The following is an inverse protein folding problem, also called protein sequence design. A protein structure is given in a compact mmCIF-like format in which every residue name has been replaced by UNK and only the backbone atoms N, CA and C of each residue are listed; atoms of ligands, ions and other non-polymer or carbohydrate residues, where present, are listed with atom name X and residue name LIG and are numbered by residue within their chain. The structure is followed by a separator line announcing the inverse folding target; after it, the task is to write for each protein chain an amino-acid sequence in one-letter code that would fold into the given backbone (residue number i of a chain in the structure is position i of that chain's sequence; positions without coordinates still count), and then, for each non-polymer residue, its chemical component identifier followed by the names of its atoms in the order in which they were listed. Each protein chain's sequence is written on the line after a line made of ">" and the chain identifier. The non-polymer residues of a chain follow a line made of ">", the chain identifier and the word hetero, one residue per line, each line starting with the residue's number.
data_IF_486169840040
#
_entry.id   IF_486169840040
#
_cell.length_a   1.000
_cell.length_b   1.000
_cell.length_c   1.000
_cell.angle_alpha   90.00
_cell.angle_beta   90.00
_cell.angle_gamma   90.00
#
_symmetry.space_group_name_H-M   'P 1'
#
loop_
_entity.id
_entity.type
_entity.pdbx_description
1 polymer ?
#
# COMPACT_ATOMS: atom_id res chain seq x y z
N UNK A 1 9.97 -8.63 -27.59
CA UNK A 1 11.26 -8.43 -26.48
C UNK A 1 10.78 -9.73 -25.62
N UNK A 2 12.19 -10.26 -25.66
CA UNK A 2 12.06 -11.45 -24.92
C UNK A 2 12.70 -11.10 -23.51
N UNK A 3 11.89 -10.82 -22.31
CA UNK A 3 12.50 -10.80 -21.28
C UNK A 3 13.34 -11.55 -20.65
N UNK A 4 14.23 -11.50 -20.30
CA UNK A 4 15.51 -12.55 -19.82
C UNK A 4 14.72 -13.25 -18.11
N UNK A 5 15.08 -14.54 -18.12
CA UNK A 5 14.69 -15.28 -17.32
C UNK A 5 14.84 -14.94 -16.47
N UNK A 6 16.40 -14.34 -15.85
CA UNK A 6 16.61 -13.57 -14.57
C UNK A 6 15.55 -11.88 -13.71
N UNK A 7 15.21 -11.23 -15.31
CA UNK A 7 14.08 -10.37 -15.08
C UNK A 7 12.80 -11.15 -14.21
N UNK A 8 12.46 -11.94 -15.01
CA UNK A 8 11.40 -13.35 -14.27
C UNK A 8 11.15 -13.67 -13.02
N UNK A 9 12.44 -14.49 -12.32
CA UNK A 9 12.63 -14.75 -11.35
C UNK A 9 12.31 -13.54 -10.43
N UNK A 10 13.34 -12.20 -10.90
CA UNK A 10 13.36 -11.52 -9.86
C UNK A 10 11.37 -10.83 -9.71
N UNK A 11 11.06 -10.36 -10.55
CA UNK A 11 9.91 -10.29 -10.70
C UNK A 11 8.73 -11.12 -9.75
N UNK A 12 9.25 -12.20 -10.17
CA UNK A 12 8.00 -13.80 -9.29
C UNK A 12 8.68 -13.44 -8.00
N UNK A 13 9.91 -13.22 -7.58
CA UNK A 13 10.30 -13.11 -6.54
C UNK A 13 9.55 -11.98 -5.33
N UNK A 14 9.83 -10.87 -5.83
CA UNK A 14 8.86 -9.92 -5.67
C UNK A 14 7.54 -9.61 -5.61
N UNK A 15 6.99 -10.02 -6.20
CA UNK A 15 5.41 -10.01 -6.10
C UNK A 15 4.79 -11.00 -5.30
N UNK A 16 5.86 -12.07 -4.77
CA UNK A 16 5.42 -13.13 -3.88
C UNK A 16 5.85 -12.75 -2.47
N UNK A 17 6.84 -11.55 -2.40
CA UNK A 17 6.98 -10.96 -1.51
C UNK A 17 5.62 -9.93 -1.07
N UNK A 18 5.75 -9.45 -1.91
CA UNK A 18 4.44 -8.30 -2.15
C UNK A 18 3.39 -8.86 -1.55
N UNK A 19 2.62 -10.44 -1.84
CA UNK A 19 1.31 -10.82 -2.00
C UNK A 19 1.36 -11.00 -0.24
N UNK A 20 2.72 -11.60 0.20
CA UNK A 20 2.69 -12.08 1.66
C UNK A 20 2.77 -10.97 1.97
N UNK A 21 3.61 -9.87 2.43
CA UNK A 21 3.63 -8.60 3.33
C UNK A 21 1.96 -7.47 2.77
N UNK A 22 1.32 -7.78 2.12
CA UNK A 22 0.09 -7.11 1.90
C UNK A 22 -0.87 -7.81 2.55
N UNK A 23 -1.04 -8.89 2.00
CA UNK A 23 -1.94 -10.51 2.96
C UNK A 23 -1.81 -10.49 4.60
N UNK A 24 -0.43 -10.28 5.03
CA UNK A 24 -0.22 -10.41 6.22
C UNK A 24 -1.03 -8.99 7.24
N UNK A 25 -0.89 -7.76 6.10
CA UNK A 25 -1.26 -6.71 6.93
C UNK A 25 -2.74 -6.81 7.35
N UNK A 26 -3.54 -7.11 6.69
CA UNK A 26 -5.50 -7.12 7.11
C UNK A 26 -4.96 -8.03 8.72
N UNK A 27 -4.59 -8.87 8.71
CA UNK A 27 -4.14 -10.11 10.17
C UNK A 27 -3.66 -9.28 11.27
N UNK A 28 -2.56 -8.43 10.52
CA UNK A 28 -2.21 -7.90 11.68
C UNK A 28 -3.15 -6.60 12.23
N UNK A 29 -3.44 -6.24 11.29
CA UNK A 29 -4.82 -4.74 11.76
C UNK A 29 -5.88 -5.63 12.89
N UNK A 30 -6.27 -6.65 12.25
CA UNK A 30 -7.39 -7.27 12.72
C UNK A 30 -6.72 -7.46 14.70
N UNK A 31 -5.75 -8.74 14.76
CA UNK A 31 -5.20 -8.27 16.08
C UNK A 31 -4.65 -7.48 17.13
N UNK A 32 -4.78 -5.86 16.58
CA UNK A 32 -4.06 -4.60 16.87
C UNK A 32 -5.38 -3.85 17.45
N UNK A 33 -6.63 -4.37 16.59
CA UNK A 33 -7.53 -3.83 16.97
C UNK A 33 -8.50 -4.67 18.10
N UNK A 34 -8.12 -5.59 18.67
CA UNK A 34 -8.59 -6.33 19.38
C UNK A 34 -8.06 -5.85 20.92
N UNK A 35 -7.02 -5.23 21.11
CA UNK A 35 -6.38 -4.43 22.03
C UNK A 35 -6.47 -3.05 22.24
N UNK A 36 -6.52 -2.53 21.15
CA UNK A 36 -5.86 -0.81 21.13
C UNK A 36 -7.10 -0.13 19.93
N UNK A 37 -7.41 0.99 20.21
CA UNK A 37 -8.35 1.55 18.92
C UNK A 37 -7.25 1.56 17.60
N UNK A 38 -8.62 1.36 16.79
CA UNK A 38 -8.07 1.07 15.30
C UNK A 38 -7.29 2.43 14.63
N UNK A 39 -7.87 3.63 15.71
CA UNK A 39 -6.28 4.97 14.72
C UNK A 39 -5.36 4.82 15.87
N UNK A 40 -5.28 4.52 16.96
CA UNK A 40 -3.96 4.21 17.92
C UNK A 40 -2.87 3.53 16.97
N UNK A 41 -3.79 2.00 16.94
CA UNK A 41 -2.80 1.20 16.55
C UNK A 41 -2.18 1.71 15.12
N UNK A 42 -2.79 2.35 14.13
CA UNK A 42 -2.48 2.55 12.79
C UNK A 42 -1.49 3.78 12.92
N UNK A 43 -1.61 4.67 14.00
CA UNK A 43 -0.91 5.58 14.17
C UNK A 43 0.62 4.94 14.61
N UNK A 44 0.80 3.99 15.47
CA UNK A 44 2.18 3.49 16.18
C UNK A 44 2.97 2.80 14.90
N UNK A 45 1.96 2.00 13.78
CA UNK A 45 2.38 1.33 12.93
C UNK A 45 2.99 2.23 11.96
N UNK A 46 2.33 3.53 11.64
CA UNK A 46 3.01 4.64 10.50
C UNK A 46 4.39 4.92 11.27
N UNK A 47 4.20 5.65 12.26
CA UNK A 47 5.23 6.03 13.03
C UNK A 47 6.59 5.37 13.33
N UNK A 48 6.16 4.08 13.96
CA UNK A 48 7.48 2.82 13.55
C UNK A 48 8.11 2.84 12.50
N UNK A 49 7.43 2.72 11.15
CA UNK A 49 7.95 2.34 9.69
C UNK A 49 8.62 3.61 9.43
N UNK A 50 7.96 4.63 9.60
CA UNK A 50 8.58 5.81 9.23
C UNK A 50 9.98 6.30 9.78
N UNK A 51 9.84 6.35 11.37
CA UNK A 51 11.30 6.42 12.01
C UNK A 51 12.02 5.05 11.65
N UNK A 52 11.91 3.95 11.23
CA UNK A 52 13.00 2.70 10.72
C UNK A 52 13.23 3.61 9.37
N UNK A 53 12.41 3.87 8.28
CA UNK A 53 12.85 4.16 6.98
C UNK A 53 13.62 5.29 7.21
N UNK A 54 13.53 5.93 7.90
CA UNK A 54 14.29 7.43 8.18
C UNK A 54 15.78 6.87 8.66
N UNK A 55 15.78 6.43 9.72
CA UNK A 55 17.13 6.04 10.48
C UNK A 55 17.88 4.80 8.93
N UNK A 56 17.11 4.14 8.30
CA UNK A 56 18.08 3.39 7.23
C UNK A 56 18.49 4.33 6.40
N UNK A 57 17.56 5.24 5.95
CA UNK A 57 18.12 6.49 4.78
C UNK A 57 19.03 6.91 5.05
N UNK A 58 19.34 7.39 6.64
CA UNK A 58 20.36 8.90 7.58
C UNK A 58 21.32 7.38 7.51
N UNK A 59 21.23 6.32 7.80
CA UNK A 59 22.66 5.31 7.56
C UNK A 59 23.11 5.06 6.51
N UNK A 60 21.80 5.03 5.85
CA UNK A 60 22.52 4.12 4.20
C UNK A 60 23.14 5.76 3.35
N UNK A 61 22.35 6.72 3.20
CA UNK A 61 22.96 7.63 2.16
C UNK A 61 23.34 9.07 2.86
N UNK A 62 23.60 9.41 4.56
CA UNK A 62 23.81 10.23 5.20
C UNK A 62 22.41 11.39 5.55
N UNK A 63 22.87 11.44 6.38
CA UNK A 63 21.69 12.87 6.85
C UNK A 63 21.40 13.53 5.77
N UNK A 64 22.46 14.09 4.97
CA UNK A 64 22.06 15.05 3.71
C UNK A 64 20.72 14.59 2.64
N UNK A 65 20.81 13.75 2.66
CA UNK A 65 19.64 12.73 1.74
C UNK A 65 18.21 13.45 2.21
N UNK A 66 18.17 13.42 3.32
CA UNK A 66 16.66 13.66 3.96
C UNK A 66 16.51 15.55 4.41
N UNK A 67 17.36 16.07 3.84
CA UNK A 67 16.54 17.24 3.16
C UNK A 67 15.76 17.86 2.14
N UNK A 68 14.41 17.50 2.39
CA UNK A 68 13.53 18.06 2.00
C UNK A 68 12.61 19.69 2.22
N UNK A 69 12.87 20.04 0.60
CA UNK A 69 12.54 21.47 -0.11
C UNK A 69 10.87 21.20 0.78
N UNK A 70 10.60 23.17 1.19
CA UNK A 70 8.97 22.77 1.96
C UNK A 70 8.11 22.16 0.93
N UNK A 71 8.28 22.36 -0.54
CA UNK A 71 7.42 22.19 -1.21
C UNK A 71 7.01 20.49 -1.28
N UNK A 72 8.13 19.55 -1.08
CA UNK A 72 8.59 18.76 -1.22
C UNK A 72 7.38 17.91 0.40
N UNK A 73 7.63 18.49 1.25
CA UNK A 73 7.32 17.92 2.69
C UNK A 73 6.01 18.64 2.54
N UNK A 74 5.44 19.72 1.89
CA UNK A 74 4.12 19.50 2.69
C UNK A 74 3.09 18.72 1.26
N UNK A 75 3.23 18.66 0.50
CA UNK A 75 3.19 17.64 -0.52
C UNK A 75 3.53 16.29 -0.13
N UNK A 76 4.30 15.32 0.18
CA UNK A 76 4.51 14.10 0.99
C UNK A 76 3.43 14.30 1.82
N UNK A 77 3.45 15.67 2.98
CA UNK A 77 2.27 15.86 4.85
C UNK A 77 1.13 15.17 3.86
N UNK A 78 0.25 15.74 2.55
CA UNK A 78 -0.80 15.97 2.08
C UNK A 78 -1.01 14.73 1.80
N UNK A 79 -0.04 13.98 0.78
CA UNK A 79 -0.58 12.73 0.35
C UNK A 79 -0.60 11.60 1.41
N UNK A 80 0.46 12.00 2.66
CA UNK A 80 0.11 10.87 3.93
C UNK A 80 -1.33 10.85 4.85
N UNK A 81 -1.47 12.47 4.82
CA UNK A 81 -2.83 12.23 5.68
C UNK A 81 -3.51 12.19 4.56
N UNK A 82 -3.90 12.31 3.15
CA UNK A 82 -4.84 11.44 2.59
C UNK A 82 -4.97 10.44 2.26
N UNK A 83 -3.90 9.42 2.26
CA UNK A 83 -3.32 8.45 1.44
C UNK A 83 -3.52 6.87 3.39
N UNK A 84 -2.82 8.12 4.22
CA UNK A 84 -2.91 6.89 5.64
C UNK A 84 -4.08 7.08 6.42
N UNK A 85 -4.37 8.39 6.28
CA UNK A 85 -5.47 8.97 7.58
C UNK A 85 -6.48 8.76 6.83
N UNK A 86 -7.10 9.16 5.90
CA UNK A 86 -8.54 8.96 4.81
C UNK A 86 -8.41 7.28 4.40
N UNK A 87 -7.50 6.69 3.60
CA UNK A 87 -7.44 5.26 3.19
C UNK A 87 -7.43 4.50 4.28
N UNK A 88 -5.88 4.49 4.93
CA UNK A 88 -6.00 3.31 5.64
C UNK A 88 -6.69 3.18 7.01
N UNK A 89 -6.86 4.72 7.45
CA UNK A 89 -7.78 4.86 8.84
C UNK A 89 -9.05 4.57 8.73
N UNK A 90 -9.90 4.77 7.79
CA UNK A 90 -11.22 4.43 8.23
C UNK A 90 -10.88 2.69 7.39
N UNK A 91 -10.39 2.57 7.01
CA UNK A 91 -10.18 1.09 6.74
C UNK A 91 -10.49 0.15 8.17
N UNK A 92 -9.08 0.59 8.87
CA UNK A 92 -8.97 0.25 10.44
C UNK A 92 -10.35 0.20 11.15
N UNK A 93 -10.79 1.48 10.89
CA UNK A 93 -12.81 1.48 11.46
C UNK A 93 -13.91 0.75 10.72
N UNK A 94 -13.34 0.43 10.04
CA UNK A 94 -14.49 -0.49 9.51
C UNK A 94 -14.26 -1.73 9.39
N UNK A 95 -13.06 -2.28 9.66
CA UNK A 95 -12.67 -3.34 10.48
C UNK A 95 -13.19 -4.23 12.16
N UNK A 96 -13.73 -2.67 12.10
CA UNK A 96 -14.56 -3.17 14.25
C UNK A 96 -15.64 -3.64 13.43
N UNK A 97 -16.26 -3.57 12.62
CA UNK A 97 -17.71 -4.47 11.98
C UNK A 97 -18.21 -4.64 10.68
N UNK A 98 -16.64 -5.42 9.95
CA UNK A 98 -17.18 -5.70 8.74
C UNK A 98 -16.11 -6.94 8.97
N UNK A 99 -16.22 -8.18 8.88
CA UNK A 99 -15.04 -9.28 8.74
C UNK A 99 -14.27 -8.91 7.79
N UNK A 100 -12.82 -9.33 8.37
CA UNK A 100 -11.89 -8.90 7.60
C UNK A 100 -12.17 -9.87 6.11
N UNK A 101 -12.84 -10.87 5.87
CA UNK A 101 -12.43 -11.00 4.23
C UNK A 101 -13.66 -10.68 3.66
N UNK A 102 -14.58 -9.85 4.11
CA UNK A 102 -15.83 -9.15 3.44
C UNK A 102 -14.78 -7.90 2.90
N UNK A 103 -13.68 -7.34 4.06
CA UNK A 103 -13.13 -6.06 3.95
C UNK A 103 -11.66 -6.22 2.49
N UNK A 104 -11.47 -7.10 2.56
CA UNK A 104 -10.23 -8.26 2.08
C UNK A 104 -10.83 -8.27 0.47
N UNK A 105 -11.84 -8.22 0.21
CA UNK A 105 -12.64 -8.91 -1.19
C UNK A 105 -13.19 -7.27 -2.02
N UNK A 106 -13.59 -6.27 -0.83
CA UNK A 106 -13.72 -5.17 -1.50
C UNK A 106 -12.89 -4.55 -1.90
N UNK A 107 -11.63 -4.49 -1.24
CA UNK A 107 -10.04 -4.08 -2.04
C UNK A 107 -9.67 -4.53 -2.70
N UNK A 108 -9.56 -6.10 -2.69
CA UNK A 108 -9.15 -6.61 -4.52
C UNK A 108 -10.11 -6.38 -5.34
N UNK A 109 -10.96 -5.60 -5.31
CA UNK A 109 -11.86 -5.32 -6.54
C UNK A 109 -11.58 -4.13 -6.90
N UNK A 110 -10.25 -3.30 -6.35
CA UNK A 110 -9.38 -1.78 -6.82
C UNK A 110 -8.80 -2.06 -8.15
N UNK A 111 -8.52 -3.46 -8.73
CA UNK A 111 -7.51 -3.03 -10.17
C UNK A 111 -8.99 -3.06 -11.13
N UNK A 112 -10.24 -3.81 -10.54
CA UNK A 112 -11.27 -3.43 -11.88
C UNK A 112 -11.75 -1.71 -11.76
N UNK A 113 -11.84 -1.00 -10.42
CA UNK A 113 -11.59 0.28 -10.40
C UNK A 113 -10.95 1.28 -11.56
N UNK A 114 -9.35 0.75 -11.08
CA UNK A 114 -8.60 1.59 -11.79
C UNK A 114 -8.40 1.12 -13.59
N UNK A 115 -9.03 -0.20 -13.64
CA UNK A 115 -9.11 -0.62 -15.45
C UNK A 115 -10.24 0.32 -15.72
N UNK A 116 -11.50 0.60 -15.59
CA UNK A 116 -12.50 1.48 -15.68
C UNK A 116 -12.26 2.72 -15.41
N UNK A 117 -11.38 3.16 -14.51
CA UNK A 117 -11.36 4.92 -14.78
C UNK A 117 -10.16 5.12 -15.63
N UNK A 118 -9.41 4.12 -16.27
CA UNK A 118 -8.37 4.45 -17.30
C UNK A 118 -8.59 4.40 -18.84
N UNK A 119 -10.22 3.43 -18.68
CA UNK A 119 -11.37 3.77 -20.04
C UNK A 119 -11.70 4.47 -20.28
N UNK A 120 -11.97 5.50 -19.39
CA UNK A 120 -12.63 7.17 -19.34
C UNK A 120 -11.91 8.17 -19.94
N UNK A 121 -10.48 7.81 -19.39
CA UNK A 121 -9.30 8.70 -19.62
C UNK A 121 -8.90 8.42 -20.76
N UNK A 122 -9.23 7.47 -21.82
CA UNK A 122 -9.22 7.29 -22.83
C UNK A 122 -7.93 6.55 -23.40
N UNK A 123 -7.16 6.42 -21.88
CA UNK A 123 -6.06 5.60 -22.21
C UNK A 123 -6.40 3.77 -21.69
N UNK A 124 -6.94 2.87 -22.87
CA UNK A 124 -7.25 1.76 -22.81
C UNK A 124 -6.17 0.81 -22.43
N UNK A 125 -6.56 -0.20 -21.45
CA UNK A 125 -5.64 -1.26 -20.99
C UNK A 125 -5.59 -1.94 -21.66
N UNK A 126 -4.11 -3.01 -21.91
CA UNK A 126 -4.14 -3.87 -23.10
C UNK A 126 -5.40 -4.87 -22.95
N UNK A 127 -5.22 -5.56 -23.92
CA UNK A 127 -6.54 -6.72 -23.11
C UNK A 127 -5.70 -7.90 -22.24
N UNK A 128 -4.29 -7.96 -22.10
CA UNK A 128 -3.81 -8.90 -21.47
C UNK A 128 -3.66 -8.42 -19.97
N UNK A 129 -4.32 -6.94 -19.48
CA UNK A 129 -3.81 -6.71 -18.28
C UNK A 129 -5.32 -6.71 -17.72
N UNK A 130 -6.38 -6.93 -18.60
CA UNK A 130 -7.85 -7.14 -18.76
C UNK A 130 -8.15 -8.85 -18.39
N UNK A 131 -7.12 -9.57 -19.15
CA UNK A 131 -7.62 -10.98 -18.66
C UNK A 131 -6.92 -11.44 -17.04
N UNK A 132 -5.81 -10.06 -16.64
CA UNK A 132 -5.19 -10.60 -15.73
C UNK A 132 -6.10 -10.13 -14.23
N UNK A 133 -7.22 -9.20 -14.60
CA UNK A 133 -7.68 -8.63 -13.37
C UNK A 133 -8.72 -9.57 -13.72
N UNK A 134 -9.25 -10.40 -14.51
CA UNK A 134 -10.47 -11.41 -14.28
C UNK A 134 -9.73 -12.77 -13.50
N UNK A 135 -8.91 -13.19 -13.88
CA UNK A 135 -8.37 -14.43 -13.45
C UNK A 135 -7.74 -14.31 -11.64
#
# INVERSE_FOLDING_TARGET
>A
MRVSSSVKTKVAVGLGIMYIAWGTTYIGIAFTIETMPPLMSMSFRFVAAGAALFVFIALRNGVAALKLNRKQFSSAMFLGVLMLGTGLGTMALAEEVVPIGVASLIVAAMPIWTALFRTIDKDRPRVLSLVGIAA
#
